data_IF_935886725698
#
_entry.id   IF_935886725698
#
_cell.length_a   1.000
_cell.length_b   1.000
_cell.length_c   1.000
_cell.angle_alpha   90.00
_cell.angle_beta   90.00
_cell.angle_gamma   90.00
#
_symmetry.space_group_name_H-M   'P 1'
#
loop_
_entity.id
_entity.type
_entity.pdbx_description
1 polymer ?
#
# COMPACT_ATOMS: atom_id res chain seq x y z
N UNK A 1 6.79 -33.26 -16.22
CA UNK A 1 6.10 -33.43 -14.70
C UNK A 1 5.55 -31.66 -14.36
N UNK A 2 4.54 -31.63 -14.32
CA UNK A 2 4.53 -29.98 -14.19
C UNK A 2 4.00 -29.74 -12.96
N UNK A 3 5.04 -28.77 -12.19
CA UNK A 3 5.10 -27.79 -11.62
C UNK A 3 4.36 -27.09 -10.87
N UNK A 4 3.30 -27.99 -9.65
CA UNK A 4 2.91 -26.67 -9.11
C UNK A 4 2.86 -25.44 -9.05
N UNK A 5 2.21 -24.73 -9.61
CA UNK A 5 1.86 -23.39 -8.86
C UNK A 5 2.31 -22.75 -7.22
N UNK A 6 3.17 -21.64 -7.17
CA UNK A 6 2.97 -21.35 -6.07
C UNK A 6 1.35 -21.16 -5.09
N UNK A 7 1.28 -21.54 -4.03
CA UNK A 7 -0.42 -20.68 -3.74
C UNK A 7 -0.01 -19.69 -2.76
N UNK A 8 -0.81 -18.73 -3.21
CA UNK A 8 -0.63 -17.41 -1.62
C UNK A 8 -1.88 -17.53 -0.89
N UNK A 9 -1.14 -16.89 0.10
CA UNK A 9 -2.76 -17.02 1.41
C UNK A 9 -1.98 -15.51 2.14
N UNK A 10 -3.69 -14.72 2.31
CA UNK A 10 -3.70 -13.61 3.32
C UNK A 10 -4.24 -14.07 4.61
N UNK A 11 -3.64 -14.11 5.77
CA UNK A 11 -3.66 -14.30 7.00
C UNK A 11 -3.34 -13.20 7.89
N UNK A 12 -4.34 -13.06 8.66
CA UNK A 12 -4.35 -12.04 9.91
C UNK A 12 -3.05 -12.39 10.80
N UNK A 13 -2.76 -11.62 11.70
CA UNK A 13 -1.29 -12.16 12.63
C UNK A 13 -2.02 -13.02 13.80
N UNK A 14 -3.47 -12.66 14.28
CA UNK A 14 -4.17 -13.44 15.10
C UNK A 14 -4.18 -14.68 15.02
N UNK A 15 -4.25 -14.96 13.60
CA UNK A 15 -4.18 -16.62 13.29
C UNK A 15 -3.34 -17.16 12.89
N UNK A 16 -2.14 -16.53 12.81
CA UNK A 16 -0.97 -16.87 12.60
C UNK A 16 -0.19 -18.24 13.75
N UNK A 17 -0.57 -18.11 14.80
CA UNK A 17 0.16 -19.00 15.79
C UNK A 17 -1.11 -20.66 14.98
N UNK A 18 -2.78 -20.85 15.46
CA UNK A 18 -3.02 -21.68 14.94
C UNK A 18 -2.66 -22.23 13.67
N UNK A 19 -2.90 -21.32 12.38
CA UNK A 19 -1.78 -21.82 10.88
C UNK A 19 -0.96 -22.63 11.02
N UNK A 20 0.14 -21.82 12.01
CA UNK A 20 1.27 -22.29 11.90
C UNK A 20 1.53 -24.01 12.30
N UNK A 21 0.69 -24.06 13.76
CA UNK A 21 0.07 -25.47 14.03
C UNK A 21 -0.30 -26.60 12.75
N UNK A 22 -1.05 -26.19 12.30
CA UNK A 22 -2.36 -26.87 10.98
C UNK A 22 -1.28 -27.05 9.84
N UNK A 23 0.08 -25.98 9.85
CA UNK A 23 0.69 -26.10 8.39
C UNK A 23 1.96 -27.57 9.24
N UNK A 24 2.29 -27.65 10.60
CA UNK A 24 3.49 -28.64 11.20
C UNK A 24 2.51 -30.19 10.81
N UNK A 25 1.21 -30.32 11.57
CA UNK A 25 0.58 -31.22 11.26
C UNK A 25 0.93 -31.70 10.04
N UNK A 26 0.52 -31.40 8.53
CA UNK A 26 -0.01 -31.21 7.78
C UNK A 26 1.88 -31.86 6.99
N UNK A 27 3.19 -31.14 7.29
CA UNK A 27 4.40 -31.75 7.32
C UNK A 27 4.69 -32.85 8.34
N UNK A 28 4.23 -32.73 9.34
CA UNK A 28 4.09 -34.93 9.89
C UNK A 28 3.19 -35.36 9.31
N UNK A 29 2.20 -35.35 8.60
CA UNK A 29 1.98 -36.38 7.94
C UNK A 29 2.12 -36.55 6.57
N UNK A 30 3.07 -35.50 5.79
CA UNK A 30 3.70 -35.89 4.63
C UNK A 30 4.59 -36.33 5.06
N UNK A 31 5.18 -36.90 6.29
CA UNK A 31 6.22 -38.20 6.21
C UNK A 31 7.46 -37.06 6.76
N UNK A 32 7.34 -35.83 6.62
CA UNK A 32 8.76 -34.85 6.81
C UNK A 32 9.21 -35.07 8.43
N UNK A 33 10.02 -35.28 8.74
CA UNK A 33 10.67 -35.67 10.43
C UNK A 33 10.47 -33.94 10.87
N UNK A 34 10.12 -33.96 11.98
CA UNK A 34 9.85 -32.56 12.69
C UNK A 34 11.69 -31.70 12.70
N UNK A 35 12.45 -32.42 12.57
CA UNK A 35 14.10 -31.33 12.69
C UNK A 35 13.83 -30.79 11.40
N UNK A 36 13.38 -31.20 10.02
CA UNK A 36 13.55 -31.13 9.07
C UNK A 36 12.60 -29.75 8.34
N UNK A 37 11.31 -29.51 9.30
CA UNK A 37 10.26 -28.48 9.20
C UNK A 37 10.93 -27.29 9.41
N UNK A 38 11.61 -26.81 10.06
CA UNK A 38 12.29 -25.34 9.88
C UNK A 38 12.99 -25.53 8.64
N UNK A 39 13.51 -26.09 8.38
CA UNK A 39 14.19 -26.26 6.77
C UNK A 39 13.12 -26.06 5.56
N UNK A 40 12.73 -27.26 5.94
CA UNK A 40 11.37 -26.41 4.78
C UNK A 40 10.49 -25.59 4.46
N UNK A 41 10.11 -25.12 5.78
CA UNK A 41 9.36 -23.82 6.11
C UNK A 41 9.78 -22.78 5.44
N UNK A 42 11.55 -22.54 6.05
CA UNK A 42 12.80 -21.39 5.72
C UNK A 42 12.70 -21.41 3.55
N UNK A 43 12.69 -22.58 3.25
CA UNK A 43 13.10 -22.53 1.55
C UNK A 43 11.68 -22.43 0.93
N UNK A 44 10.48 -22.93 1.59
CA UNK A 44 9.07 -22.99 0.86
C UNK A 44 7.97 -22.40 1.61
N UNK A 45 8.18 -21.35 2.24
CA UNK A 45 7.56 -20.17 2.86
C UNK A 45 8.09 -19.17 2.97
N UNK A 46 7.13 -18.00 1.81
CA UNK A 46 8.00 -16.59 2.16
C UNK A 46 6.72 -15.80 3.17
N UNK A 47 6.66 -14.73 3.74
CA UNK A 47 5.99 -14.18 3.83
C UNK A 47 6.02 -12.90 4.06
N UNK A 48 5.22 -11.28 3.68
CA UNK A 48 5.13 -10.09 3.38
C UNK A 48 3.70 -8.93 4.20
N UNK A 49 4.42 -7.94 4.77
CA UNK A 49 3.42 -7.27 5.00
C UNK A 49 2.32 -6.60 3.80
N UNK A 50 0.94 -6.77 3.86
CA UNK A 50 0.16 -6.65 2.91
C UNK A 50 0.19 -4.98 2.81
N UNK A 51 0.75 -4.14 3.72
CA UNK A 51 0.61 -2.72 3.27
C UNK A 51 2.37 -1.80 3.12
N UNK A 52 2.56 -2.81 3.80
CA UNK A 52 4.52 -2.44 3.44
C UNK A 52 5.45 -2.75 3.32
N UNK A 53 4.90 -3.90 2.82
CA UNK A 53 5.75 -4.57 1.85
C UNK A 53 7.10 -5.39 2.95
N UNK A 54 6.98 -5.33 4.25
CA UNK A 54 8.48 -5.51 4.99
C UNK A 54 8.23 -7.49 4.79
N UNK A 55 9.61 -7.44 4.71
CA UNK A 55 9.51 -9.70 4.75
C UNK A 55 10.54 -9.71 6.02
N UNK A 56 10.06 -10.94 6.84
CA UNK A 56 10.77 -11.81 7.43
C UNK A 56 11.48 -12.11 7.02
N UNK A 57 13.35 -12.50 7.75
CA UNK A 57 14.09 -13.24 7.47
C UNK A 57 12.65 -14.91 7.53
N UNK A 58 14.29 -15.74 6.07
CA UNK A 58 13.54 -17.03 5.95
C UNK A 58 13.38 -17.51 7.69
N UNK A 59 14.60 -17.60 8.57
CA UNK A 59 14.53 -18.21 10.07
C UNK A 59 13.41 -17.35 10.95
N UNK A 60 12.97 -16.29 10.86
CA UNK A 60 11.58 -15.58 11.24
C UNK A 60 10.74 -16.59 11.45
N UNK A 61 10.42 -16.58 9.62
CA UNK A 61 9.27 -17.93 9.28
C UNK A 61 9.89 -19.03 9.98
N UNK A 62 10.49 -19.92 9.77
CA UNK A 62 10.89 -20.90 10.39
C UNK A 62 10.55 -21.30 11.97
N UNK A 63 11.24 -20.06 12.54
CA UNK A 63 10.80 -20.12 13.80
C UNK A 63 9.41 -19.66 14.41
N UNK A 64 8.81 -19.17 13.49
CA UNK A 64 7.15 -18.70 13.78
C UNK A 64 5.99 -19.70 13.61
N UNK A 65 6.78 -21.03 12.57
CA UNK A 65 5.75 -22.15 12.35
C UNK A 65 6.04 -23.21 13.27
N UNK A 66 7.53 -23.24 13.91
CA UNK A 66 8.11 -24.31 14.85
C UNK A 66 7.91 -23.85 15.99
N UNK A 67 8.06 -22.56 16.32
CA UNK A 67 7.83 -22.07 17.84
C UNK A 67 8.96 -22.24 18.30
N UNK A 68 10.25 -22.02 17.71
CA UNK A 68 11.43 -22.62 17.98
C UNK A 68 11.91 -20.95 18.30
N UNK A 69 13.23 -20.87 19.27
CA UNK A 69 13.19 -19.64 20.09
C UNK A 69 14.75 -19.21 19.09
N UNK A 70 14.73 -17.99 18.75
CA UNK A 70 15.81 -17.37 17.93
C UNK A 70 17.23 -16.83 18.73
N UNK A 71 18.28 -17.31 18.23
CA UNK A 71 19.24 -16.26 19.49
C UNK A 71 19.34 -14.66 19.14
N UNK A 72 19.65 -14.21 20.49
CA UNK A 72 19.19 -12.51 20.67
C UNK A 72 19.69 -11.93 19.58
N UNK A 73 19.26 -11.23 19.24
CA UNK A 73 19.33 -10.15 18.12
C UNK A 73 18.23 -10.11 16.94
N UNK A 74 18.36 -9.10 15.70
CA UNK A 74 17.39 -8.69 15.05
C UNK A 74 16.54 -9.47 14.95
N UNK A 75 16.80 -10.83 14.21
CA UNK A 75 15.75 -12.10 13.69
C UNK A 75 15.05 -12.18 15.15
N UNK A 76 15.44 -12.19 16.36
CA UNK A 76 14.69 -12.60 17.37
C UNK A 76 13.54 -11.50 17.73
N UNK A 77 14.63 -9.85 17.87
CA UNK A 77 13.60 -9.24 17.62
C UNK A 77 12.15 -8.71 17.15
N UNK A 78 12.71 -9.42 15.67
CA UNK A 78 11.74 -9.32 14.71
C UNK A 78 10.41 -10.14 14.80
N UNK A 79 10.55 -11.73 15.24
CA UNK A 79 10.36 -12.57 16.03
C UNK A 79 9.33 -12.95 17.04
N UNK A 80 9.51 -11.78 18.00
CA UNK A 80 9.03 -11.07 18.67
C UNK A 80 7.58 -10.67 18.90
N UNK A 81 7.69 -9.19 17.84
CA UNK A 81 7.04 -8.31 17.24
C UNK A 81 5.82 -9.22 16.45
N UNK A 82 6.29 -10.14 15.45
CA UNK A 82 4.87 -10.78 15.29
C UNK A 82 4.22 -12.05 15.94
N UNK A 83 4.95 -12.28 16.66
CA UNK A 83 4.00 -13.21 18.28
C UNK A 83 3.16 -11.92 18.79
N UNK A 84 3.52 -10.96 18.80
CA UNK A 84 2.67 -9.84 19.15
C UNK A 84 2.10 -9.19 18.45
N UNK A 85 1.49 -10.22 17.18
CA UNK A 85 0.35 -9.51 16.60
C UNK A 85 1.06 -8.10 15.75
N UNK A 86 1.85 -7.37 15.76
CA UNK A 86 2.84 -6.47 15.26
C UNK A 86 3.19 -6.69 14.06
N UNK A 87 3.38 -5.56 13.04
CA UNK A 87 4.40 -5.81 11.64
C UNK A 87 5.60 -5.30 12.15
N UNK A 88 6.66 -6.21 11.67
CA UNK A 88 7.62 -5.39 10.98
C UNK A 88 8.45 -4.14 11.39
N UNK A 89 7.82 -3.54 10.69
CA UNK A 89 8.01 -1.93 10.42
C UNK A 89 7.38 -1.22 11.38
N UNK A 90 7.94 -0.46 12.42
CA UNK A 90 7.80 -0.01 13.36
C UNK A 90 6.80 1.25 12.50
N UNK A 91 5.43 1.59 12.92
CA UNK A 91 4.73 2.86 12.62
C UNK A 91 3.57 1.87 11.63
N UNK A 92 3.84 0.48 11.33
CA UNK A 92 3.06 -0.33 10.59
C UNK A 92 1.93 -0.61 11.07
N UNK A 93 0.60 -0.46 10.95
CA UNK A 93 -0.91 -0.68 11.40
C UNK A 93 -1.11 -1.87 10.50
N UNK A 94 -0.65 -2.49 9.79
CA UNK A 94 -1.06 -3.82 8.78
C UNK A 94 -1.18 -5.24 10.10
N UNK A 95 -2.45 -5.47 10.30
CA UNK A 95 -2.79 -6.84 11.23
C UNK A 95 -2.26 -7.94 9.99
N UNK A 96 -2.39 -7.52 8.91
CA UNK A 96 -2.47 -8.56 7.51
C UNK A 96 -0.97 -9.16 6.64
N UNK A 97 -0.66 -10.30 6.74
CA UNK A 97 0.37 -10.89 6.22
C UNK A 97 -0.01 -11.34 5.03
N UNK A 98 0.64 -11.82 4.06
CA UNK A 98 0.85 -12.64 2.52
C UNK A 98 1.65 -13.26 2.33
N UNK A 99 1.34 -15.11 2.92
CA UNK A 99 2.38 -15.95 2.61
C UNK A 99 1.84 -16.99 1.50
N UNK A 100 3.30 -17.09 0.93
CA UNK A 100 3.51 -17.43 -0.66
C UNK A 100 4.20 -19.18 -0.44
N UNK A 101 3.90 -19.86 -0.46
CA UNK A 101 4.24 -21.31 -0.85
C UNK A 101 4.64 -21.55 -1.66
N UNK A 102 5.76 -22.05 -1.83
CA UNK A 102 6.24 -22.55 -2.82
C UNK A 102 6.01 -23.98 -3.57
N UNK A 103 6.07 -24.55 -4.35
CA UNK A 103 5.67 -26.20 -4.52
C UNK A 103 6.88 -26.97 -3.79
N UNK A 104 6.25 -28.11 -3.27
CA UNK A 104 7.15 -29.29 -2.70
C UNK A 104 6.58 -30.46 -2.63
N UNK A 105 7.29 -31.56 -3.18
CA UNK A 105 6.81 -32.88 -3.77
C UNK A 105 6.40 -33.71 -2.79
N UNK A 106 6.17 -33.66 -1.37
CA UNK A 106 5.78 -34.25 -0.63
C UNK A 106 4.33 -33.10 0.50
N UNK A 107 4.41 -31.89 0.15
CA UNK A 107 3.37 -31.44 1.06
C UNK A 107 2.23 -30.72 -0.49
N UNK A 108 0.92 -30.91 0.59
CA UNK A 108 -0.20 -30.67 0.07
C UNK A 108 -0.45 -28.73 0.72
N UNK A 109 0.30 -27.76 0.04
CA UNK A 109 -0.05 -26.54 0.58
C UNK A 109 -1.44 -26.60 0.74
N UNK A 110 -2.09 -27.05 -0.66
CA UNK A 110 -3.71 -26.25 -0.92
C UNK A 110 -4.68 -26.80 0.59
N UNK A 111 -4.04 -28.30 0.84
CA UNK A 111 -5.02 -28.46 2.27
C UNK A 111 -4.69 -27.81 3.70
N UNK A 112 -3.75 -27.36 3.67
CA UNK A 112 -3.56 -26.20 4.93
C UNK A 112 -4.03 -25.25 4.77
N UNK A 113 -5.30 -24.90 5.87
CA UNK A 113 -5.75 -24.13 6.17
C UNK A 113 -7.44 -23.24 5.49
N UNK A 114 -8.23 -24.18 5.33
CA UNK A 114 -9.47 -24.18 4.95
C UNK A 114 -10.29 -23.68 6.00
N UNK A 115 -9.54 -24.29 7.07
CA UNK A 115 -10.81 -24.01 8.08
C UNK A 115 -10.37 -22.42 8.86
N UNK A 116 -9.11 -22.35 8.79
CA UNK A 116 -8.66 -21.16 9.57
C UNK A 116 -9.85 -19.73 9.14
N UNK A 117 -10.18 -19.96 8.15
CA UNK A 117 -10.79 -18.26 7.33
C UNK A 117 -12.10 -18.33 7.60
N UNK A 118 -12.69 -19.38 8.60
CA UNK A 118 -14.49 -19.35 8.75
C UNK A 118 -14.55 -18.42 9.92
N UNK A 119 -14.00 -17.64 10.38
CA UNK A 119 -14.41 -16.64 11.70
C UNK A 119 -13.80 -15.65 11.26
N UNK A 120 -13.93 -15.28 10.27
CA UNK A 120 -13.62 -13.61 10.25
C UNK A 120 -14.77 -12.75 9.84
N UNK A 121 -15.52 -12.37 10.06
CA UNK A 121 -16.55 -11.64 10.25
C UNK A 121 -17.04 -10.54 9.25
N UNK A 122 -15.88 -10.32 8.40
CA UNK A 122 -15.65 -9.38 7.72
C UNK A 122 -14.97 -9.40 6.09
N UNK A 123 -14.62 -10.52 6.18
CA UNK A 123 -13.99 -10.88 4.53
C UNK A 123 -14.77 -10.81 3.73
N UNK A 124 -15.12 -10.50 2.44
CA UNK A 124 -16.13 -10.25 1.28
C UNK A 124 -15.96 -12.10 1.17
N UNK A 125 -16.91 -12.55 0.94
CA UNK A 125 -17.51 -14.20 0.47
C UNK A 125 -17.03 -14.02 -0.77
N UNK A 126 -16.17 -14.93 -1.48
CA UNK A 126 -15.89 -14.88 -2.75
C UNK A 126 -14.30 -14.51 -2.82
N UNK A 127 -14.16 -16.35 -2.74
CA UNK A 127 -12.49 -16.86 -3.26
C UNK A 127 -12.52 -18.25 -2.91
N UNK A 128 -13.24 -19.01 -3.48
CA UNK A 128 -13.71 -20.74 -3.33
C UNK A 128 -12.34 -21.19 -4.24
N UNK A 129 -11.54 -22.31 -3.69
CA UNK A 129 -10.64 -22.82 -4.70
C UNK A 129 -10.76 -22.65 -6.65
N UNK A 130 -9.80 -22.05 -6.75
CA UNK A 130 -9.78 -22.28 -8.43
C UNK A 130 -8.52 -21.26 -8.77
N UNK A 131 -7.22 -21.67 -8.98
CA UNK A 131 -6.33 -21.40 -9.55
C UNK A 131 -6.21 -19.54 -10.02
N UNK A 132 -5.99 -19.13 -9.23
CA UNK A 132 -5.34 -17.65 -9.42
C UNK A 132 -3.90 -17.72 -9.93
N UNK A 133 -3.78 -17.95 -10.99
CA UNK A 133 -2.79 -17.31 -12.28
C UNK A 133 -1.98 -15.98 -11.45
N UNK A 134 -1.37 -16.35 -10.94
CA UNK A 134 -0.54 -15.14 -10.61
C UNK A 134 0.00 -13.26 -11.72
N UNK A 135 -1.03 -13.07 -11.83
CA UNK A 135 -1.02 -11.91 -12.67
C UNK A 135 -0.96 -10.79 -11.33
N UNK A 136 0.51 -10.35 -11.25
CA UNK A 136 0.90 -9.58 -10.56
C UNK A 136 0.17 -8.29 -10.67
N UNK A 137 -0.66 -8.41 -9.63
CA UNK A 137 -1.36 -6.91 -9.23
C UNK A 137 0.60 -6.01 -8.32
N UNK A 138 0.45 -5.05 -9.92
CA UNK A 138 1.43 -4.14 -9.69
C UNK A 138 0.62 -2.76 -9.61
N UNK A 139 -0.14 -2.69 -8.58
CA UNK A 139 -1.42 -2.31 -8.37
C UNK A 139 -1.17 -1.74 -6.79
N UNK A 140 -0.26 -2.49 -6.46
CA UNK A 140 -0.19 -1.57 -4.83
C UNK A 140 1.23 -0.52 -4.46
N UNK A 141 2.10 -1.39 -5.52
CA UNK A 141 2.98 0.10 -5.58
C UNK A 141 2.65 1.75 -6.12
N UNK A 142 1.76 1.39 -6.80
CA UNK A 142 1.59 2.79 -7.51
C UNK A 142 0.47 3.56 -6.52
N UNK A 143 -0.24 3.29 -5.19
CA UNK A 143 -0.71 3.88 -3.95
C UNK A 143 0.42 4.62 -3.39
N UNK A 144 1.34 3.93 -3.14
CA UNK A 144 2.12 4.08 -1.84
C UNK A 144 3.28 5.54 -2.66
N UNK A 145 3.44 5.25 -3.98
CA UNK A 145 4.10 6.67 -4.83
C UNK A 145 2.86 7.67 -5.03
N UNK A 146 1.79 7.42 -5.03
CA UNK A 146 0.89 8.42 -5.37
C UNK A 146 0.33 9.36 -3.75
N UNK A 147 0.77 9.01 -2.82
CA UNK A 147 0.86 9.48 -1.85
C UNK A 147 2.04 10.68 -1.77
N UNK A 148 3.26 10.08 -1.69
CA UNK A 148 4.25 11.31 -1.68
C UNK A 148 4.22 12.12 -2.77
N UNK A 149 3.63 12.06 -3.64
CA UNK A 149 3.61 13.04 -5.02
C UNK A 149 2.59 13.96 -4.85
N UNK A 150 1.25 13.88 -3.86
CA UNK A 150 0.12 13.95 -3.26
C UNK A 150 0.68 14.93 -2.06
N UNK A 151 1.62 14.68 -1.50
CA UNK A 151 2.35 15.43 -0.14
C UNK A 151 2.69 16.70 -0.94
N UNK A 152 3.86 16.23 -1.94
CA UNK A 152 4.71 17.46 -2.47
C UNK A 152 4.04 18.53 -3.01
N UNK A 153 3.05 17.52 -3.69
CA UNK A 153 2.17 18.87 -4.78
C UNK A 153 1.56 20.02 -3.94
N UNK A 154 0.58 19.22 -2.76
CA UNK A 154 0.19 19.98 -1.76
C UNK A 154 0.85 20.97 -1.17
N UNK A 155 1.91 21.05 -0.84
CA UNK A 155 2.73 21.77 -0.54
C UNK A 155 3.16 22.89 -1.33
N UNK A 156 3.59 22.42 -2.90
CA UNK A 156 3.81 23.27 -3.69
C UNK A 156 2.66 24.50 -3.96
N UNK A 157 1.16 24.03 -4.01
CA UNK A 157 0.08 24.69 -3.65
C UNK A 157 -0.37 25.45 -2.80
N UNK A 158 0.22 25.07 -1.44
CA UNK A 158 -0.09 26.01 -0.34
C UNK A 158 1.07 27.30 -0.26
N UNK A 159 2.60 26.78 -0.59
CA UNK A 159 3.59 27.55 -0.63
C UNK A 159 2.86 28.81 -2.02
N UNK A 160 2.70 28.15 -3.51
CA UNK A 160 1.80 29.89 -4.16
C UNK A 160 0.95 29.81 -3.71
N UNK A 161 0.16 29.55 -2.92
CA UNK A 161 -1.39 30.15 -2.26
C UNK A 161 -0.43 31.27 -1.26
N UNK A 162 0.54 30.69 -0.79
CA UNK A 162 0.89 31.67 0.51
C UNK A 162 1.60 32.87 0.01
N UNK A 163 2.45 32.76 -0.94
CA UNK A 163 3.18 33.74 -2.33
C UNK A 163 1.78 34.42 -2.60
N UNK A 164 1.34 34.34 -3.28
CA UNK A 164 0.09 35.37 -3.83
C UNK A 164 -0.46 36.16 -2.66
N UNK A 165 -0.55 35.46 -1.81
CA UNK A 165 -1.31 36.14 -0.82
C UNK A 165 -0.28 37.63 -0.18
N UNK A 166 0.88 37.02 -0.42
CA UNK A 166 2.48 38.08 -0.03
C UNK A 166 2.43 39.36 -0.87
N UNK A 167 2.34 38.74 -2.17
CA UNK A 167 3.07 39.37 -3.03
C UNK A 167 1.84 40.71 -3.63
N UNK A 168 0.41 40.47 -2.87
CA UNK A 168 -0.58 41.69 -3.43
C UNK A 168 -1.14 41.08 -4.53
N UNK A 169 -2.05 40.51 -4.53
CA UNK A 169 -3.19 39.93 -5.87
C UNK A 169 -3.61 41.16 -7.00
N UNK A 170 -2.70 41.15 -8.08
CA UNK A 170 -2.94 41.88 -9.22
C UNK A 170 -3.18 39.97 -9.93
N UNK A 171 -4.79 40.09 -10.02
CA UNK A 171 -5.59 39.18 -11.23
C UNK A 171 -4.92 40.38 -12.82
N UNK A 172 -4.33 39.55 -13.48
CA UNK A 172 -4.08 40.23 -14.61
C UNK A 172 -5.23 40.38 -15.64
N UNK A 173 -6.20 39.72 -15.30
CA UNK A 173 -7.09 39.71 -16.12
C UNK A 173 -8.67 40.52 -16.23
N UNK A 174 -8.42 41.44 -15.10
CA UNK A 174 -9.52 42.45 -15.24
C UNK A 174 -8.79 43.55 -15.86
N UNK A 175 -8.22 43.61 -16.78
CA UNK A 175 -8.55 45.30 -17.56
C UNK A 175 -9.63 45.80 -17.85
N UNK A 176 -10.08 46.70 -16.80
CA UNK A 176 -11.37 47.63 -17.60
C UNK A 176 -11.03 48.38 -18.64
N UNK A 177 -11.87 48.20 -19.41
CA UNK A 177 -12.29 49.07 -20.28
C UNK A 177 -12.52 50.32 -20.55
N UNK A 178 -11.18 51.18 -20.82
CA UNK A 178 -11.66 52.34 -21.00
C UNK A 178 -12.37 52.81 -21.93
N UNK A 179 -13.62 53.38 -21.50
CA UNK A 179 -14.62 54.14 -22.38
C UNK A 179 -13.85 54.93 -22.92
N UNK A 180 -13.21 55.48 -24.28
CA UNK A 180 -13.49 56.71 -24.97
C UNK A 180 -14.63 57.47 -24.83
N UNK A 181 -14.83 58.30 -24.10
CA UNK A 181 -15.34 59.79 -24.43
C UNK A 181 -15.00 60.71 -25.64
N UNK A 182 -15.77 60.69 -26.87
CA UNK A 182 -15.24 61.20 -27.76
C UNK A 182 -15.97 62.94 -27.39
N UNK A 183 -14.53 63.29 -27.22
CA UNK A 183 -14.84 65.18 -26.83
C UNK A 183 -15.83 65.57 -27.73
N UNK A 184 -17.11 66.41 -27.69
CA UNK A 184 -17.68 67.16 -28.84
C UNK A 184 -16.69 68.22 -29.08
N UNK A 185 -16.60 68.27 -30.72
CA UNK A 185 -16.16 69.36 -31.21
C UNK A 185 -17.67 70.53 -31.04
N UNK A 186 -17.27 71.76 -30.45
CA UNK A 186 -18.08 72.76 -29.86
C UNK A 186 -18.24 73.21 -31.74
N UNK A 187 -19.40 74.10 -31.64
CA UNK A 187 -19.64 75.18 -32.72
C UNK A 187 -18.75 76.73 -32.46
N UNK A 188 -17.90 76.71 -33.43
CA UNK A 188 -17.69 77.87 -33.57
C UNK A 188 -18.31 78.81 -33.51
N UNK A 189 -18.38 80.26 -32.87
CA UNK A 189 -19.36 81.04 -32.68
C UNK A 189 -18.92 82.07 -34.00
N UNK A 190 -19.91 81.99 -34.42
CA UNK A 190 -20.12 83.23 -36.11
C UNK A 190 -19.87 84.89 -35.47
N UNK A 191 -18.83 85.49 -36.13
CA UNK A 191 -18.80 87.16 -35.63
C UNK A 191 -19.95 87.74 -36.83
N UNK A 192 -20.72 88.32 -35.99
CA UNK A 192 -21.98 88.99 -36.50
C UNK A 192 -21.07 90.32 -36.10
N UNK A 193 -20.79 90.66 -37.96
CA UNK A 193 -20.50 92.11 -38.24
C UNK A 193 -22.03 92.98 -37.84
N UNK A 194 -21.43 94.05 -37.12
CA UNK A 194 -22.58 95.78 -37.00
C UNK A 194 -21.49 96.70 -37.34
N UNK A 195 -20.95 96.64 -38.46
CA UNK A 195 -20.37 98.38 -38.58
C UNK A 195 -21.16 99.74 -38.73
N UNK A 196 -20.88 100.81 -38.75
CA UNK A 196 -21.28 101.62 -38.34
C UNK A 196 -22.08 103.14 -38.81
N UNK A 197 -23.16 103.66 -38.21
CA UNK A 197 -22.89 105.06 -38.91
C UNK A 197 -23.76 105.89 -37.23
#
# INVERSE_FOLDING_TARGET
MSASAPITRKLALAHLAPFARNARAALAQAGIADLAHAGVLQTHVAARCCLCDARPSPEVVGALFTGAELAAGRSAEELARLRQEYCLRIGCESRFYELTFAPHPAVKWAAIGTEVQADAPNAPVGLTVGEVVVRKTAQSVRAQLSWRLAAVVMLLLALLAWRQWWTGGSIPFFREARTFTSEGVGPEPMADDVDPK
#
